data_IF_939516428197
#
_entry.id   IF_939516428197
#
_cell.length_a   1.000
_cell.length_b   1.000
_cell.length_c   1.000
_cell.angle_alpha   90.00
_cell.angle_beta   90.00
_cell.angle_gamma   90.00
#
_symmetry.space_group_name_H-M   'P 1'
#
loop_
_entity.id
_entity.type
_entity.pdbx_description
1 polymer ?
#
# COMPACT_ATOMS: atom_id res chain seq x y z
N UNK A 1 14.69 40.72 2.89
CA UNK A 1 14.97 39.25 3.72
C UNK A 1 13.64 38.42 4.71
N UNK A 2 13.78 36.77 3.82
CA UNK A 2 12.75 36.67 4.33
C UNK A 2 12.94 35.57 5.39
N UNK A 3 12.35 35.48 6.47
CA UNK A 3 12.06 35.01 7.49
C UNK A 3 11.73 33.59 7.40
N UNK A 4 12.66 32.48 7.17
CA UNK A 4 12.93 30.91 6.99
C UNK A 4 11.97 30.90 8.35
N UNK A 5 10.92 30.25 8.54
CA UNK A 5 10.48 29.74 9.83
C UNK A 5 11.05 28.64 10.23
N UNK A 6 12.13 28.49 10.99
CA UNK A 6 12.21 27.04 11.52
C UNK A 6 11.60 25.63 11.41
N UNK A 7 10.19 26.14 11.95
CA UNK A 7 9.31 25.00 11.81
C UNK A 7 8.01 24.97 10.56
N UNK A 8 8.45 25.05 9.37
CA UNK A 8 7.26 25.50 8.42
C UNK A 8 6.13 24.57 8.38
N UNK A 9 6.16 23.64 9.62
CA UNK A 9 4.78 22.44 9.57
C UNK A 9 4.42 23.03 10.63
N UNK A 10 4.63 23.39 11.37
CA UNK A 10 4.28 24.06 13.31
C UNK A 10 2.81 23.69 13.02
N UNK A 11 1.52 24.19 12.71
CA UNK A 11 0.45 23.79 12.52
C UNK A 11 -0.03 21.97 12.70
N UNK A 12 0.67 21.36 11.61
CA UNK A 12 0.44 20.29 11.46
C UNK A 12 0.81 19.75 12.74
N UNK A 13 2.08 19.63 13.20
CA UNK A 13 3.05 19.29 14.11
C UNK A 13 2.25 19.32 15.39
N UNK A 14 1.26 20.44 15.56
CA UNK A 14 0.56 21.06 16.81
C UNK A 14 -0.61 19.83 16.89
N UNK A 15 -1.12 19.19 15.37
CA UNK A 15 -2.54 18.81 15.35
C UNK A 15 -1.99 17.39 15.69
N UNK A 16 -1.18 17.44 14.90
CA UNK A 16 -0.26 15.03 14.69
C UNK A 16 -0.51 15.08 16.64
N UNK A 17 0.51 15.84 17.45
CA UNK A 17 0.66 15.70 18.52
C UNK A 17 -0.69 15.96 19.55
N UNK A 18 -1.74 16.91 19.27
CA UNK A 18 -2.80 16.82 20.05
C UNK A 18 -3.96 15.80 20.15
N UNK A 19 -3.89 14.98 18.52
CA UNK A 19 -4.44 13.81 17.98
C UNK A 19 -4.05 12.46 18.79
N UNK A 20 -2.52 11.95 18.67
CA UNK A 20 -2.02 11.32 19.88
C UNK A 20 -2.23 11.20 20.93
N UNK A 21 -2.30 12.51 21.56
CA UNK A 21 -2.57 12.73 23.46
C UNK A 21 -3.91 12.69 23.70
N UNK A 22 -4.85 13.01 22.35
CA UNK A 22 -6.43 12.71 22.60
C UNK A 22 -6.66 11.05 22.52
N UNK A 23 -5.85 10.27 22.04
CA UNK A 23 -6.18 9.03 22.30
C UNK A 23 -5.01 8.42 22.90
N UNK A 24 -4.47 8.95 23.98
CA UNK A 24 -3.64 8.13 24.79
C UNK A 24 -2.26 7.53 24.62
N UNK A 25 -1.77 7.98 23.57
CA UNK A 25 -0.72 7.06 22.62
C UNK A 25 0.92 7.36 22.91
N UNK A 26 1.77 6.94 23.70
CA UNK A 26 3.14 7.65 23.56
C UNK A 26 3.70 7.67 21.93
N UNK A 27 4.80 8.54 21.89
CA UNK A 27 4.85 8.84 20.58
C UNK A 27 5.64 7.11 20.14
N UNK A 28 6.26 6.74 20.39
CA UNK A 28 6.90 5.06 20.97
C UNK A 28 5.78 4.27 20.54
N UNK A 29 4.17 4.49 20.75
CA UNK A 29 3.63 4.23 20.34
C UNK A 29 2.95 4.03 19.35
N UNK A 30 2.73 5.45 18.25
CA UNK A 30 2.37 5.91 17.30
C UNK A 30 3.82 5.35 16.39
N UNK A 31 5.13 5.60 16.70
CA UNK A 31 6.06 5.83 15.99
C UNK A 31 6.26 4.29 15.49
N UNK A 32 6.34 3.27 16.05
CA UNK A 32 6.08 1.46 15.97
C UNK A 32 4.74 1.19 15.31
N UNK A 33 3.39 1.86 15.01
CA UNK A 33 2.34 1.36 14.67
C UNK A 33 2.22 2.54 12.82
N UNK A 34 3.06 3.37 12.94
CA UNK A 34 2.80 3.85 11.42
C UNK A 34 4.53 3.68 10.84
N UNK A 35 4.94 2.69 11.30
CA UNK A 35 6.85 2.47 10.96
C UNK A 35 7.45 3.70 10.83
N UNK A 36 7.43 4.35 11.61
CA UNK A 36 8.51 5.90 11.21
C UNK A 36 9.18 5.40 12.93
N UNK A 37 10.80 5.92 12.59
CA UNK A 37 11.73 6.31 13.79
C UNK A 37 11.13 7.54 14.39
N UNK A 38 11.51 7.42 15.71
CA UNK A 38 11.09 8.30 16.85
C UNK A 38 11.10 9.37 17.04
N UNK A 39 12.63 9.85 16.65
CA UNK A 39 13.32 11.04 15.67
C UNK A 39 12.22 11.81 14.77
N UNK A 40 12.13 10.75 13.77
CA UNK A 40 11.05 11.67 12.42
C UNK A 40 10.10 11.85 13.07
N UNK A 41 9.41 11.11 13.98
CA UNK A 41 7.94 11.54 14.10
C UNK A 41 8.04 12.74 15.29
N UNK A 42 9.47 12.95 16.29
CA UNK A 42 9.40 14.15 16.79
C UNK A 42 9.68 15.31 16.24
N UNK A 43 10.26 15.11 15.03
CA UNK A 43 10.70 16.61 14.39
C UNK A 43 9.35 16.58 13.28
N UNK A 44 8.45 15.52 13.55
CA UNK A 44 6.98 15.67 12.56
C UNK A 44 6.10 16.66 13.87
N UNK A 45 5.99 16.12 15.29
CA UNK A 45 5.09 16.69 16.25
C UNK A 45 5.46 18.58 16.47
N UNK A 46 6.86 18.99 15.98
CA UNK A 46 7.75 19.82 16.22
C UNK A 46 7.26 21.27 15.18
N UNK A 47 6.93 20.64 13.83
CA UNK A 47 6.83 21.03 12.53
C UNK A 47 7.95 21.42 12.09
N UNK A 48 8.92 20.41 12.34
CA UNK A 48 10.54 20.68 11.56
C UNK A 48 10.20 20.30 10.21
N UNK A 49 9.65 18.69 9.97
CA UNK A 49 9.34 18.01 8.99
C UNK A 49 7.89 17.77 8.70
N UNK A 50 7.78 17.27 7.87
CA UNK A 50 6.32 16.37 7.58
C UNK A 50 6.72 15.32 7.11
N UNK A 51 5.84 14.00 7.32
CA UNK A 51 5.77 12.63 7.01
C UNK A 51 5.24 12.71 5.52
N UNK A 52 5.56 11.39 4.44
CA UNK A 52 5.17 11.46 3.23
C UNK A 52 3.89 11.16 3.62
N UNK A 53 3.39 10.91 2.11
CA UNK A 53 1.49 10.67 1.96
C UNK A 53 1.36 9.58 2.32
N UNK A 54 2.22 8.35 2.41
CA UNK A 54 2.11 7.01 2.88
C UNK A 54 2.02 6.59 4.36
N UNK A 55 3.01 7.51 5.00
CA UNK A 55 3.35 7.89 6.23
C UNK A 55 1.60 8.62 6.94
N UNK A 56 1.52 9.43 6.10
CA UNK A 56 0.16 10.51 6.46
C UNK A 56 -1.12 9.83 6.70
N UNK A 57 -1.34 9.07 5.75
CA UNK A 57 -2.75 8.16 5.49
C UNK A 57 -2.48 6.87 6.34
N UNK A 58 -1.63 6.59 6.75
CA UNK A 58 -1.60 5.29 7.87
C UNK A 58 -1.72 5.92 9.34
N UNK A 59 -1.09 7.16 9.77
CA UNK A 59 -1.28 7.34 10.68
C UNK A 59 -3.00 7.99 10.47
N UNK A 60 -3.86 8.45 9.47
CA UNK A 60 -5.08 8.80 9.45
C UNK A 60 -5.98 7.37 9.55
N UNK A 61 -5.78 6.41 8.94
CA UNK A 61 -6.22 5.06 8.88
C UNK A 61 -6.02 4.88 10.99
N UNK A 62 -4.77 4.26 11.35
CA UNK A 62 -4.22 4.30 12.63
C UNK A 62 -5.64 5.00 13.79
N UNK A 63 -5.59 6.49 13.50
CA UNK A 63 -6.29 7.02 14.73
C UNK A 63 -7.97 7.12 13.93
N UNK A 64 -8.52 6.27 12.53
CA UNK A 64 -9.61 6.30 12.37
C UNK A 64 -10.89 7.07 12.20
N UNK A 65 -9.47 8.16 11.71
CA UNK A 65 -9.95 9.98 11.34
C UNK A 65 -11.42 9.82 10.16
N UNK A 66 -11.82 10.31 10.57
CA UNK A 66 -13.03 10.67 9.56
C UNK A 66 -13.07 11.84 8.47
N UNK A 67 -13.62 11.47 7.49
CA UNK A 67 -13.03 12.46 6.10
C UNK A 67 -12.98 13.88 6.45
N UNK A 68 -13.48 14.57 6.90
CA UNK A 68 -13.29 15.68 7.14
C UNK A 68 -12.05 16.16 7.91
N UNK A 69 -11.95 15.02 8.96
CA UNK A 69 -10.45 15.65 10.23
C UNK A 69 -9.56 15.11 9.30
N UNK A 70 -9.72 13.97 8.30
CA UNK A 70 -8.43 13.47 7.83
C UNK A 70 -7.63 14.29 6.37
N UNK A 71 -8.99 14.92 5.50
CA UNK A 71 -8.78 16.35 4.83
C UNK A 71 -7.81 17.79 5.58
N UNK A 72 -8.63 17.41 6.90
CA UNK A 72 -8.02 18.73 7.44
C UNK A 72 -6.65 18.68 7.76
N UNK A 73 -6.18 17.34 8.40
CA UNK A 73 -5.03 16.83 8.54
C UNK A 73 -3.44 16.91 7.71
N UNK A 74 -4.34 16.02 5.98
CA UNK A 74 -3.76 16.37 5.09
C UNK A 74 -3.31 17.83 4.60
N UNK A 75 -4.52 18.85 4.84
CA UNK A 75 -3.89 20.38 4.04
C UNK A 75 -3.18 21.22 4.88
N UNK A 76 -2.92 20.74 6.23
CA UNK A 76 -2.37 21.11 7.22
C UNK A 76 -0.73 20.57 7.50
N UNK A 77 -0.54 19.63 6.58
CA UNK A 77 0.59 18.52 6.21
C UNK A 77 1.38 19.41 4.93
N UNK A 78 -0.05 20.38 4.00
CA UNK A 78 1.13 20.98 3.13
C UNK A 78 0.79 20.30 1.80
N UNK A 79 -0.12 19.26 1.74
CA UNK A 79 -0.13 18.59 0.30
C UNK A 79 -1.75 19.28 -0.10
N UNK A 80 -1.46 19.50 -1.45
CA UNK A 80 -2.48 20.73 -2.59
C UNK A 80 -3.48 19.94 -2.92
N UNK A 81 -3.12 19.07 -3.38
CA UNK A 81 -4.09 17.99 -4.54
C UNK A 81 -4.24 16.58 -3.57
N UNK A 82 -5.25 16.28 -4.25
CA UNK A 82 -5.66 14.88 -3.56
C UNK A 82 -6.54 13.98 -2.32
N UNK A 83 -6.49 14.64 -1.56
CA UNK A 83 -7.42 14.41 -0.36
C UNK A 83 -8.93 13.81 -0.72
N UNK A 84 -8.99 13.15 -1.48
CA UNK A 84 -11.01 12.58 -1.89
C UNK A 84 -11.67 12.77 -2.89
N UNK A 85 -10.96 14.28 -3.78
CA UNK A 85 -11.55 14.44 -4.87
C UNK A 85 -11.23 13.92 -6.19
N UNK A 86 -11.65 12.78 -6.49
CA UNK A 86 -12.36 12.37 -7.39
C UNK A 86 -13.52 11.44 -7.18
N UNK A 87 -14.54 12.16 -7.98
CA UNK A 87 -15.92 11.38 -7.34
C UNK A 87 -15.87 10.63 -8.89
N UNK A 88 -15.71 9.41 -9.00
CA UNK A 88 -16.14 8.82 -10.05
C UNK A 88 -18.01 7.89 -9.55
N UNK A 89 -18.54 8.07 -10.37
CA UNK A 89 -20.02 7.63 -10.46
C UNK A 89 -19.67 6.24 -11.07
N UNK A 90 -19.91 5.01 -10.33
CA UNK A 90 -20.51 4.18 -10.83
C UNK A 90 -21.88 3.44 -10.47
N UNK A 91 -22.16 3.50 -12.32
CA UNK A 91 -23.52 3.02 -12.07
C UNK A 91 -23.53 1.32 -11.96
N UNK A 92 -25.01 0.92 -11.28
CA UNK A 92 -25.27 -0.07 -10.80
C UNK A 92 -25.62 -0.71 -12.46
N UNK A 93 -25.78 -2.29 -12.09
CA UNK A 93 -26.45 -2.61 -13.70
C UNK A 93 -27.95 -2.57 -13.91
N UNK A 94 -28.48 -1.38 -13.37
CA UNK A 94 -29.84 -0.62 -13.74
C UNK A 94 -29.40 0.72 -14.24
N UNK A 95 -28.11 1.45 -13.97
CA UNK A 95 -27.92 3.01 -14.38
C UNK A 95 -27.99 3.61 -13.03
N UNK A 96 -27.78 3.40 -11.95
CA UNK A 96 -28.37 4.20 -10.77
C UNK A 96 -26.68 4.49 -9.80
N UNK A 97 -26.43 6.30 -9.84
CA UNK A 97 -25.16 6.05 -9.40
C UNK A 97 -25.35 5.89 -7.79
N UNK A 98 -24.52 4.81 -7.58
CA UNK A 98 -24.20 4.37 -5.92
C UNK A 98 -22.87 4.71 -5.64
N UNK A 99 -22.65 5.24 -4.03
CA UNK A 99 -21.18 6.05 -3.55
C UNK A 99 -20.98 4.34 -3.11
N UNK A 100 -19.79 3.93 -3.89
CA UNK A 100 -18.89 2.96 -3.59
C UNK A 100 -17.75 3.17 -2.68
N UNK A 101 -17.20 2.73 -1.74
CA UNK A 101 -15.71 2.95 -1.16
C UNK A 101 -15.00 2.20 -2.23
N UNK A 102 -14.48 3.19 -3.25
CA UNK A 102 -13.64 2.40 -3.96
C UNK A 102 -12.38 2.74 -3.62
N UNK A 103 -11.57 1.59 -3.93
CA UNK A 103 -10.13 1.35 -3.41
C UNK A 103 -9.46 1.99 -4.71
N UNK A 104 -8.79 2.90 -4.85
CA UNK A 104 -8.14 3.79 -6.07
C UNK A 104 -7.12 2.99 -6.46
N UNK A 105 -7.32 2.37 -7.82
CA UNK A 105 -6.20 1.90 -8.32
C UNK A 105 -5.50 3.10 -9.61
N UNK A 106 -4.36 3.56 -9.22
CA UNK A 106 -3.67 4.53 -10.11
C UNK A 106 -3.68 3.60 -11.17
N UNK A 107 -3.06 4.07 -12.24
CA UNK A 107 -3.24 3.44 -14.09
C UNK A 107 -1.61 3.15 -13.85
N UNK A 108 -0.66 3.35 -12.87
CA UNK A 108 0.46 3.42 -12.55
C UNK A 108 0.91 1.73 -11.69
N UNK A 109 -0.44 2.04 -11.09
CA UNK A 109 -0.44 0.55 -10.07
C UNK A 109 -1.31 -0.86 -10.60
N UNK A 110 -1.72 -0.84 -12.05
CA UNK A 110 -2.11 -1.83 -12.72
C UNK A 110 -0.78 -2.19 -13.92
N UNK A 111 0.50 -1.63 -13.25
CA UNK A 111 1.48 -2.41 -14.26
C UNK A 111 1.67 -3.58 -13.86
N UNK A 112 2.10 -4.88 -14.74
CA UNK A 112 2.33 -5.77 -14.57
C UNK A 112 3.74 -5.97 -14.46
N UNK A 113 5.11 -5.81 -13.19
CA UNK A 113 5.94 -6.11 -13.18
C UNK A 113 6.37 -7.33 -12.63
N UNK A 114 7.71 -7.83 -13.95
CA UNK A 114 8.17 -9.01 -13.35
C UNK A 114 9.25 -9.33 -12.38
N UNK A 115 9.20 -9.65 -11.12
CA UNK A 115 9.71 -9.89 -9.60
C UNK A 115 10.70 -11.11 -9.79
N UNK A 116 11.74 -10.73 -9.26
CA UNK A 116 12.72 -11.77 -9.24
C UNK A 116 12.87 -12.54 -7.53
N UNK A 117 12.40 -11.19 -6.28
CA UNK A 117 12.27 -11.38 -5.18
C UNK A 117 11.12 -11.48 -4.46
N UNK A 118 10.70 -12.23 -3.17
CA UNK A 118 9.49 -11.75 -3.30
C UNK A 118 10.04 -11.96 -1.11
N UNK A 119 10.12 -10.65 -0.26
CA UNK A 119 9.96 -10.63 1.27
C UNK A 119 8.91 -10.66 1.46
N UNK A 120 8.20 -11.45 2.46
CA UNK A 120 7.38 -12.01 3.66
C UNK A 120 7.60 -11.62 4.72
N UNK A 121 7.11 -10.64 5.68
CA UNK A 121 6.62 -10.26 6.99
C UNK A 121 5.70 -10.27 7.44
N UNK A 122 5.15 -11.10 8.81
CA UNK A 122 4.57 -11.32 9.77
C UNK A 122 4.59 -10.68 11.03
N UNK A 123 3.30 -10.14 11.21
CA UNK A 123 3.14 -9.59 12.68
C UNK A 123 1.82 -9.35 13.28
N UNK A 124 1.25 -9.05 14.47
CA UNK A 124 0.11 -9.84 15.18
C UNK A 124 -1.03 -9.20 14.04
N UNK A 125 -0.87 -8.03 13.35
CA UNK A 125 -2.11 -7.45 12.73
C UNK A 125 -2.13 -7.64 11.27
N UNK A 126 -1.16 -8.99 10.68
CA UNK A 126 -1.28 -9.40 9.50
C UNK A 126 0.06 -9.69 8.75
N UNK A 127 -0.16 -10.11 7.25
CA UNK A 127 1.11 -10.20 6.36
C UNK A 127 1.65 -9.56 5.85
N UNK A 128 2.83 -8.82 5.30
CA UNK A 128 3.21 -7.76 4.37
C UNK A 128 3.62 -8.97 3.32
N UNK A 129 3.73 -8.79 1.81
CA UNK A 129 4.10 -9.45 0.96
C UNK A 129 4.60 -7.83 0.13
N UNK A 130 6.15 -8.31 0.36
CA UNK A 130 7.03 -7.08 -0.85
C UNK A 130 7.58 -7.98 -1.80
N UNK A 131 7.41 -7.17 -3.33
CA UNK A 131 7.83 -8.02 -4.65
C UNK A 131 8.73 -6.19 -4.80
N UNK A 132 10.27 -7.41 -5.25
CA UNK A 132 11.15 -6.56 -5.44
C UNK A 132 11.76 -7.00 -6.59
N UNK A 133 12.58 -5.76 -7.21
CA UNK A 133 12.87 -6.14 -8.70
C UNK A 133 14.88 -6.06 -8.46
N UNK A 134 15.49 -6.94 -8.61
CA UNK A 134 17.38 -6.57 -8.77
C UNK A 134 17.96 -5.28 -9.83
N UNK A 135 16.90 -4.35 -9.86
CA UNK A 135 16.96 -3.27 -11.25
C UNK A 135 17.01 -2.42 -10.91
N UNK A 136 17.37 -1.94 -9.29
CA UNK A 136 17.81 -0.51 -8.54
C UNK A 136 19.06 -0.07 -8.65
N UNK A 137 19.62 1.41 -8.40
CA UNK A 137 20.56 2.04 -8.48
C UNK A 137 21.47 1.22 -7.70
N UNK A 138 22.99 1.13 -8.28
CA UNK A 138 24.11 0.39 -7.64
C UNK A 138 23.25 -1.10 -7.09
N UNK A 139 22.56 -1.66 -7.75
CA UNK A 139 21.98 -3.33 -7.97
C UNK A 139 21.25 -3.16 -6.61
N UNK A 140 20.93 -2.19 -5.60
CA UNK A 140 19.99 -2.48 -4.49
C UNK A 140 18.79 -2.97 -4.83
N UNK A 141 18.48 -3.98 -4.37
CA UNK A 141 16.69 -4.48 -4.28
C UNK A 141 15.65 -3.19 -4.73
N UNK A 142 14.60 -2.90 -5.71
CA UNK A 142 14.23 -2.21 -5.68
C UNK A 142 12.75 -2.37 -5.15
N UNK A 143 11.91 -2.17 -4.18
CA UNK A 143 9.87 -2.59 -3.75
C UNK A 143 9.77 -2.02 -5.46
N UNK A 144 9.04 -3.12 -6.04
CA UNK A 144 8.07 -2.86 -7.13
C UNK A 144 6.34 -2.73 -6.55
N UNK A 145 6.28 -3.78 -5.71
CA UNK A 145 4.74 -3.65 -5.41
C UNK A 145 4.84 -4.35 -3.77
N UNK A 146 4.18 -3.74 -2.64
CA UNK A 146 3.77 -4.34 -1.52
C UNK A 146 2.49 -4.33 -1.29
N UNK A 147 2.37 -5.46 -1.10
CA UNK A 147 0.34 -5.96 0.07
C UNK A 147 0.34 -6.35 1.07
N UNK A 148 -0.23 -5.63 1.53
CA UNK A 148 -0.81 -6.01 2.98
C UNK A 148 -2.06 -6.96 3.47
N UNK A 149 -2.24 -7.79 4.48
CA UNK A 149 -3.43 -8.69 4.04
C UNK A 149 -3.52 -9.13 5.56
N UNK A 150 -4.16 -9.62 5.82
CA UNK A 150 -5.05 -9.87 6.89
C UNK A 150 -4.09 -11.55 7.05
N UNK A 151 -4.18 -12.13 8.55
CA UNK A 151 -3.44 -13.82 8.26
C UNK A 151 -4.54 -14.95 7.36
N UNK A 152 -5.71 -14.47 7.96
CA UNK A 152 -6.52 -15.30 7.06
C UNK A 152 -6.69 -15.13 5.76
N UNK A 153 -6.41 -14.22 4.87
CA UNK A 153 -6.65 -13.66 3.55
C UNK A 153 -5.25 -14.14 3.36
N UNK A 154 -3.61 -14.10 3.59
CA UNK A 154 -2.70 -14.62 3.24
C UNK A 154 -2.95 -16.71 3.03
N UNK A 155 -3.44 -16.80 4.15
CA UNK A 155 -3.88 -18.50 4.04
C UNK A 155 -4.64 -19.30 2.40
N UNK A 156 -5.66 -17.53 2.51
CA UNK A 156 -7.02 -18.20 1.12
C UNK A 156 -5.73 -18.46 0.07
N UNK A 157 -5.34 -16.99 -0.11
CA UNK A 157 -4.44 -16.93 -1.00
C UNK A 157 -2.79 -17.87 -1.48
N UNK A 158 -2.33 -17.92 -0.13
CA UNK A 158 -1.82 -19.18 -0.59
C UNK A 158 -2.75 -20.81 -0.87
N UNK A 159 -3.96 -20.66 -0.36
CA UNK A 159 -4.57 -21.85 -1.92
C UNK A 159 -4.76 -21.90 -2.92
N UNK A 160 -5.73 -20.42 -3.52
CA UNK A 160 -5.73 -20.12 -4.27
C UNK A 160 -4.47 -20.71 -5.39
N UNK A 161 -3.39 -20.11 -5.39
CA UNK A 161 -2.56 -19.90 -5.81
C UNK A 161 -1.42 -21.37 -6.18
N UNK A 162 -1.30 -22.19 -4.84
CA UNK A 162 -0.86 -23.35 -5.02
C UNK A 162 -2.12 -24.62 -5.94
N UNK A 163 -3.15 -24.29 -6.01
CA UNK A 163 -3.87 -24.73 -6.68
C UNK A 163 -4.28 -24.45 -8.15
N UNK A 164 -3.57 -23.05 -8.45
CA UNK A 164 -3.52 -22.55 -9.87
C UNK A 164 -2.35 -23.47 -10.76
N UNK A 165 -1.31 -23.20 -9.69
CA UNK A 165 -0.50 -23.75 -10.29
C UNK A 165 0.07 -25.30 -10.35
N UNK A 166 -0.75 -26.14 -9.70
CA UNK A 166 -0.96 -27.51 -10.09
C UNK A 166 -1.46 -27.87 -11.18
N UNK A 167 -2.88 -27.11 -11.34
CA UNK A 167 -3.86 -27.17 -12.39
C UNK A 167 -3.11 -26.71 -13.75
N UNK A 168 -1.86 -25.82 -13.68
CA UNK A 168 -0.94 -25.12 -14.79
C UNK A 168 -0.42 -26.59 -15.24
N UNK A 169 0.54 -26.87 -14.12
CA UNK A 169 1.53 -28.19 -14.41
C UNK A 169 1.00 -29.41 -14.70
N UNK A 170 -0.47 -29.68 -14.86
CA UNK A 170 -1.46 -30.77 -14.70
C UNK A 170 -1.80 -30.68 -16.30
N UNK A 171 -1.75 -29.09 -16.56
CA UNK A 171 -2.38 -29.23 -18.36
C UNK A 171 -1.29 -29.25 -19.15
N UNK A 172 -0.05 -28.80 -18.69
CA UNK A 172 1.39 -28.61 -19.18
C UNK A 172 1.66 -30.63 -19.82
N UNK A 173 1.44 -30.72 -18.80
CA UNK A 173 2.05 -32.56 -19.09
C UNK A 173 1.49 -33.32 -19.59
N UNK A 174 0.07 -33.65 -19.63
CA UNK A 174 -1.08 -33.95 -20.40
C UNK A 174 -1.20 -32.87 -22.51
N UNK A 175 -0.63 -32.26 -22.89
CA UNK A 175 -0.30 -30.97 -23.80
C UNK A 175 1.26 -32.24 -24.46
N UNK A 176 1.93 -32.35 -23.16
CA UNK A 176 3.06 -33.34 -24.23
C UNK A 176 2.76 -34.93 -24.23
N UNK A 177 1.80 -35.71 -23.82
CA UNK A 177 1.53 -36.90 -24.23
C UNK A 177 0.51 -37.04 -25.53
N UNK A 178 0.13 -36.10 -25.77
CA UNK A 178 -0.45 -35.91 -26.86
C UNK A 178 0.48 -35.72 -28.31
N UNK A 179 1.33 -36.12 -29.00
CA UNK A 179 1.88 -36.17 -29.92
C UNK A 179 1.26 -37.10 -30.36
N UNK A 180 0.37 -37.50 -31.80
CA UNK A 180 0.05 -38.59 -32.29
C UNK A 180 1.43 -39.50 -32.92
N UNK A 181 1.98 -40.51 -32.75
CA UNK A 181 3.46 -41.26 -33.04
C UNK A 181 2.62 -41.40 -35.05
N UNK A 182 2.17 -40.23 -35.75
CA UNK A 182 1.58 -40.67 -37.13
C UNK A 182 2.17 -39.59 -38.14
N UNK A 183 3.28 -39.85 -38.68
CA UNK A 183 3.30 -39.25 -40.26
C UNK A 183 5.39 -39.66 -40.26
N UNK A 184 5.73 -40.70 -40.65
CA UNK A 184 6.53 -41.31 -41.21
C UNK A 184 6.63 -43.09 -41.76
N UNK A 185 5.66 -42.87 -42.26
CA UNK A 185 5.60 -44.16 -43.48
C UNK A 185 5.19 -43.82 -44.43
N UNK A 186 5.73 -44.48 -45.48
CA UNK A 186 5.56 -44.02 -47.30
C UNK A 186 6.61 -42.80 -47.68
N UNK A 187 7.28 -42.45 -48.51
CA UNK A 187 7.78 -44.21 -49.76
C UNK A 187 9.37 -43.85 -49.82
#
# INVERSE_FOLDING_TARGET
MSDKSSHPFSAFGAALKKLRETHAKSQAELSGAVEVDLESLQDYEVGKSRPSEDILLLIIQHFDLQETEAKKLWDLAGYKEGFGEEQYFVNDDNGDPKTTKTVMISEQDVRIVYTDMVQVMVNNFGVIVTFLQGAGPNNQPLAVSRVGMSKEHARSVLEVLKKTLEQSDDLQEKSQKHLPESLGKQE
#
